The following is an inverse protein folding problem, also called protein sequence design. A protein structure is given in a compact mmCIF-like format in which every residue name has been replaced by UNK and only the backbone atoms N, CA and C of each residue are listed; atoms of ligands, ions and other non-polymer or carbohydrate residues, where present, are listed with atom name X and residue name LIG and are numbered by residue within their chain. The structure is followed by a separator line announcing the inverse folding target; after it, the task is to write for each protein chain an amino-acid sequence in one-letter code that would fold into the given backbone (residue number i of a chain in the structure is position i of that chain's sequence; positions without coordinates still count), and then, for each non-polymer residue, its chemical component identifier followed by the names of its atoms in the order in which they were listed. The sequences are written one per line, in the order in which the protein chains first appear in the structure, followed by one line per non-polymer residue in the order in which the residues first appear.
data_IF_907375031815
#
_entry.id   IF_907375031815
#
_cell.length_a   1.000
_cell.length_b   1.000
_cell.length_c   1.000
_cell.angle_alpha   90.00
_cell.angle_beta   90.00
_cell.angle_gamma   90.00
#
_symmetry.space_group_name_H-M   'P 1'
#
loop_
_entity.id
_entity.type
_entity.pdbx_description
1 polymer ?
#
# COMPACT_ATOMS: atom_id res chain seq x y z
N UNK A 1 -26.63 5.21 16.61
CA UNK A 1 -26.16 5.26 15.29
C UNK A 1 -25.24 4.51 15.78
N UNK A 2 -24.62 3.50 14.81
CA UNK A 2 -23.33 3.33 14.81
C UNK A 2 -22.79 3.89 14.03
N UNK A 3 -21.99 5.23 14.38
CA UNK A 3 -21.30 6.28 13.47
C UNK A 3 -19.97 5.41 13.52
N UNK A 4 -19.23 6.30 12.45
CA UNK A 4 -17.58 5.60 12.53
C UNK A 4 -16.92 6.20 14.36
N UNK A 5 -16.26 5.35 14.30
CA UNK A 5 -15.71 6.24 15.94
C UNK A 5 -13.68 6.19 15.83
N UNK A 6 -13.23 6.69 16.45
CA UNK A 6 -11.69 7.12 16.54
C UNK A 6 -10.93 5.78 16.50
N UNK A 7 -11.85 4.69 17.07
CA UNK A 7 -11.39 3.15 17.17
C UNK A 7 -11.43 2.57 15.65
N UNK A 8 -12.34 2.76 15.24
CA UNK A 8 -12.69 2.08 13.95
C UNK A 8 -11.60 2.91 12.50
N UNK A 9 -11.19 4.31 12.85
CA UNK A 9 -10.45 4.93 12.12
C UNK A 9 -8.98 4.69 12.09
N UNK A 10 -8.85 4.01 13.64
CA UNK A 10 -7.54 3.82 13.69
C UNK A 10 -7.04 1.91 13.05
N UNK A 11 -8.34 1.41 13.44
CA UNK A 11 -7.81 0.02 12.81
C UNK A 11 -7.98 -0.13 10.93
N UNK A 12 -8.49 1.06 10.69
CA UNK A 12 -8.28 1.26 9.38
C UNK A 12 -6.97 1.56 8.33
N UNK A 13 -6.73 3.11 9.37
CA UNK A 13 -5.21 3.29 9.28
C UNK A 13 -4.13 2.15 9.38
N UNK A 14 -4.09 1.44 10.77
CA UNK A 14 -2.83 0.13 10.72
C UNK A 14 -3.47 -0.75 9.72
N UNK A 15 -4.25 -0.80 9.27
CA UNK A 15 -4.66 -2.14 7.97
C UNK A 15 -3.97 -1.61 6.56
N UNK A 16 -4.38 -0.42 6.43
CA UNK A 16 -3.99 0.53 5.65
C UNK A 16 -2.26 0.42 4.89
N UNK A 17 -1.88 0.92 6.50
CA UNK A 17 -0.44 1.11 6.60
C UNK A 17 0.24 -0.60 6.12
N UNK A 18 0.07 -1.02 6.79
CA UNK A 18 0.54 -3.01 7.01
C UNK A 18 0.18 -3.48 5.54
N UNK A 19 -1.12 -3.18 4.46
CA UNK A 19 -1.13 -3.46 3.69
C UNK A 19 -0.21 -3.03 2.40
N UNK A 20 -0.08 -1.47 2.36
CA UNK A 20 1.52 -0.73 1.59
C UNK A 20 2.25 -1.60 1.91
N UNK A 21 3.17 -1.56 3.01
CA UNK A 21 4.33 -2.13 3.55
C UNK A 21 4.37 -3.74 2.89
N UNK A 22 3.45 -4.20 3.01
CA UNK A 22 3.17 -5.91 2.44
C UNK A 22 3.58 -5.85 0.67
N UNK A 23 2.75 -5.00 -0.04
CA UNK A 23 3.17 -4.29 -1.50
C UNK A 23 4.33 -3.98 -1.74
N UNK A 24 4.96 -3.29 -0.60
CA UNK A 24 6.24 -2.69 -1.31
C UNK A 24 7.52 -4.16 -0.91
N UNK A 25 7.46 -4.76 0.03
CA UNK A 25 8.02 -6.02 0.09
C UNK A 25 7.93 -6.97 -1.03
N UNK A 26 6.80 -7.17 -1.50
CA UNK A 26 5.94 -8.04 -2.57
C UNK A 26 7.06 -7.80 -3.63
N UNK A 27 6.86 -6.56 -3.78
CA UNK A 27 7.56 -5.49 -5.23
C UNK A 27 9.08 -6.34 -5.20
N UNK A 28 9.99 -5.40 -3.87
CA UNK A 28 11.13 -5.90 -3.78
C UNK A 28 11.96 -7.78 -4.41
N UNK A 29 10.84 -8.47 -3.53
CA UNK A 29 10.53 -10.00 -3.64
C UNK A 29 10.71 -10.70 -4.99
N UNK A 30 9.49 -9.91 -5.66
CA UNK A 30 9.55 -10.38 -7.43
C UNK A 30 10.47 -9.85 -8.02
N UNK A 31 11.81 -8.52 -7.63
CA UNK A 31 12.45 -7.83 -8.61
C UNK A 31 13.71 -8.77 -8.39
N UNK A 32 14.16 -9.74 -7.23
CA UNK A 32 14.99 -10.14 -6.96
C UNK A 32 14.98 -11.19 -7.11
N UNK A 33 14.14 -12.33 -7.32
CA UNK A 33 13.83 -13.33 -7.83
C UNK A 33 13.78 -13.19 -9.56
N UNK A 34 13.73 -12.39 -10.05
CA UNK A 34 13.51 -11.86 -11.49
C UNK A 34 15.16 -11.51 -11.92
N UNK A 35 15.90 -11.15 -11.16
CA UNK A 35 17.54 -10.17 -11.24
C UNK A 35 18.08 -12.17 -11.16
N UNK A 36 17.95 -13.05 -10.41
CA UNK A 36 18.60 -14.01 -10.23
C UNK A 36 18.00 -14.68 -11.16
N UNK A 37 16.92 -15.12 -11.50
CA UNK A 37 16.96 -16.06 -12.77
C UNK A 37 17.44 -15.47 -13.99
N UNK A 38 18.08 -14.60 -14.25
CA UNK A 38 18.92 -13.48 -15.34
C UNK A 38 20.23 -13.98 -14.92
N UNK A 39 20.84 -14.85 -14.39
CA UNK A 39 21.64 -15.16 -13.82
C UNK A 39 22.25 -16.98 -15.18
N UNK A 40 21.13 -17.14 -15.26
CA UNK A 40 20.90 -18.26 -16.13
C UNK A 40 20.18 -18.55 -17.15
N UNK A 41 18.97 -17.01 -17.12
CA UNK A 41 18.31 -17.33 -18.32
C UNK A 41 18.54 -15.78 -18.69
N UNK A 42 18.88 -15.36 -20.04
CA UNK A 42 18.57 -14.26 -20.74
C UNK A 42 17.86 -14.01 -22.25
N UNK A 43 16.89 -15.39 -22.66
CA UNK A 43 16.31 -15.43 -24.01
C UNK A 43 15.35 -13.71 -24.17
N UNK A 44 14.69 -14.10 -24.82
CA UNK A 44 13.46 -13.15 -25.32
C UNK A 44 12.29 -13.42 -24.69
N UNK A 45 12.07 -14.54 -24.41
CA UNK A 45 10.98 -14.87 -22.65
C UNK A 45 11.01 -14.29 -21.10
N UNK A 46 12.69 -14.46 -21.58
CA UNK A 46 13.33 -13.82 -19.96
C UNK A 46 12.63 -12.12 -20.05
N UNK A 47 13.33 -11.50 -21.20
CA UNK A 47 12.92 -10.18 -21.67
C UNK A 47 11.22 -9.65 -21.23
N UNK A 48 10.41 -10.68 -21.64
CA UNK A 48 8.73 -10.81 -21.69
C UNK A 48 8.59 -10.64 -20.49
N UNK A 49 9.22 -11.53 -19.58
CA UNK A 49 9.02 -11.75 -18.05
C UNK A 49 8.91 -10.32 -17.74
N UNK A 50 10.09 -9.54 -17.85
CA UNK A 50 10.51 -8.40 -17.34
C UNK A 50 9.80 -7.40 -17.41
N UNK A 51 9.47 -7.22 -18.72
CA UNK A 51 8.65 -6.12 -19.14
C UNK A 51 7.04 -6.56 -18.52
N UNK A 52 6.17 -7.50 -18.76
CA UNK A 52 5.12 -8.49 -17.23
C UNK A 52 5.37 -7.55 -16.46
N UNK A 53 6.69 -7.47 -15.36
CA UNK A 53 6.66 -7.60 -14.34
C UNK A 53 6.69 -5.93 -13.91
N UNK A 54 7.41 -5.05 -15.01
CA UNK A 54 7.39 -4.05 -15.16
C UNK A 54 5.77 -3.55 -14.77
N UNK A 55 4.84 -3.73 -15.59
CA UNK A 55 3.83 -3.46 -15.49
C UNK A 55 3.24 -3.76 -13.93
N UNK A 56 3.53 -4.82 -13.20
CA UNK A 56 3.10 -5.30 -11.77
C UNK A 56 3.46 -4.20 -10.86
N UNK A 57 4.74 -3.32 -10.95
CA UNK A 57 5.44 -2.91 -10.26
C UNK A 57 4.70 -1.36 -10.44
N UNK A 58 4.26 -0.90 -11.61
CA UNK A 58 3.64 0.12 -12.09
C UNK A 58 2.02 0.56 -11.03
N UNK A 59 1.63 -0.97 -11.50
CA UNK A 59 0.21 -0.86 -10.86
C UNK A 59 0.48 -1.19 -9.23
N UNK A 60 1.09 -1.60 -8.72
CA UNK A 60 1.05 -1.59 -7.28
C UNK A 60 2.14 -0.25 -6.63
N UNK A 61 2.44 0.24 -7.33
CA UNK A 61 3.10 1.81 -7.11
C UNK A 61 2.02 3.07 -7.26
N UNK A 62 0.87 3.04 -7.86
CA UNK A 62 -0.27 3.81 -8.10
C UNK A 62 -0.88 3.57 -7.09
N UNK A 63 -1.69 1.85 -6.75
CA UNK A 63 -2.18 1.50 -5.44
C UNK A 63 -1.39 2.25 -4.05
N UNK A 64 -0.16 1.86 -4.34
CA UNK A 64 0.70 2.48 -2.67
C UNK A 64 0.09 4.59 -2.39
N UNK A 65 0.02 4.72 -3.70
CA UNK A 65 -0.36 6.62 -3.45
C UNK A 65 -1.60 6.16 -2.94
N UNK A 66 -2.80 5.73 -4.20
CA UNK A 66 -3.83 5.78 -3.57
C UNK A 66 -4.72 5.42 -2.03
N UNK A 67 -3.33 4.50 -1.75
CA UNK A 67 -3.95 3.80 -0.19
C UNK A 67 -2.92 4.96 0.83
N UNK A 68 -1.96 5.25 0.68
CA UNK A 68 -0.82 6.70 1.21
C UNK A 68 -2.35 7.87 1.06
N UNK A 69 -2.95 8.26 0.49
CA UNK A 69 -3.86 9.52 0.18
C UNK A 69 -4.82 9.31 1.26
N UNK A 70 -5.66 7.72 1.09
CA UNK A 70 -6.49 7.28 1.95
C UNK A 70 -6.05 7.42 3.23
N UNK A 71 -5.31 6.93 3.74
CA UNK A 71 -4.62 6.92 4.90
C UNK A 71 -4.63 8.43 5.62
N UNK A 72 -3.98 9.55 5.00
CA UNK A 72 -4.10 10.66 5.10
C UNK A 72 -5.91 11.41 4.95
N UNK A 73 -6.46 10.71 4.33
CA UNK A 73 -8.17 11.21 4.67
C UNK A 73 -8.41 11.17 6.07
N UNK A 74 -7.89 9.68 6.14
CA UNK A 74 -8.69 9.09 7.44
C UNK A 74 -7.72 9.61 8.87
N UNK A 75 -6.66 10.32 8.83
CA UNK A 75 -5.84 10.93 9.92
C UNK A 75 -6.43 12.29 10.33
N UNK A 76 -6.97 12.97 8.92
CA UNK A 76 -7.76 14.18 9.25
C UNK A 76 -8.83 14.13 9.76
N UNK A 77 -9.43 12.77 9.67
CA UNK A 77 -10.89 12.26 10.07
C UNK A 77 -10.88 12.20 11.53
N UNK A 78 -9.57 11.70 11.80
CA UNK A 78 -9.18 11.49 13.11
C UNK A 78 -9.18 12.24 14.26
N UNK A 79 -8.43 13.66 13.90
CA UNK A 79 -8.54 14.77 14.32
C UNK A 79 -9.36 15.14 14.78
N UNK A 80 -10.44 15.63 13.62
CA UNK A 80 -11.90 16.12 13.73
C UNK A 80 -12.86 15.26 14.78
N UNK A 81 -12.68 14.01 14.94
CA UNK A 81 -13.47 13.40 15.58
C UNK A 81 -12.60 13.62 16.97
N UNK A 82 -11.79 13.97 17.34
CA UNK A 82 -10.58 14.38 18.28
C UNK A 82 -11.01 15.32 19.38
N UNK A 83 -11.53 16.88 18.42
CA UNK A 83 -11.83 17.68 18.57
C UNK A 83 -13.24 17.67 18.65
N UNK A 84 -13.96 17.19 18.40
CA UNK A 84 -15.42 16.77 18.62
C UNK A 84 -16.08 16.39 19.81
N UNK A 85 -15.43 15.00 20.45
CA UNK A 85 -14.99 14.72 21.77
C UNK A 85 -14.50 15.58 22.61
N UNK A 86 -13.66 16.05 22.34
CA UNK A 86 -12.73 17.32 23.52
C UNK A 86 -13.70 18.14 23.72
N UNK A 87 -14.82 18.61 22.79
CA UNK A 87 -15.31 19.94 22.67
C UNK A 87 -17.11 19.53 24.08
N UNK A 88 -17.24 18.24 23.89
CA UNK A 88 -17.98 17.80 24.42
C UNK A 88 -17.81 17.58 26.00
N UNK A 89 -16.71 18.08 26.45
CA UNK A 89 -16.48 18.04 27.81
C UNK A 89 -16.16 19.58 28.35
#
# INVERSE_FOLDING_TARGET
MAGITRESVAVMIKSLTRFNMTQEEMKKALKASYESAGCDWNDSKYMELGESLSEVERALSTSSVEITNLITKLQVMDNYLKIIDDMKF
#
